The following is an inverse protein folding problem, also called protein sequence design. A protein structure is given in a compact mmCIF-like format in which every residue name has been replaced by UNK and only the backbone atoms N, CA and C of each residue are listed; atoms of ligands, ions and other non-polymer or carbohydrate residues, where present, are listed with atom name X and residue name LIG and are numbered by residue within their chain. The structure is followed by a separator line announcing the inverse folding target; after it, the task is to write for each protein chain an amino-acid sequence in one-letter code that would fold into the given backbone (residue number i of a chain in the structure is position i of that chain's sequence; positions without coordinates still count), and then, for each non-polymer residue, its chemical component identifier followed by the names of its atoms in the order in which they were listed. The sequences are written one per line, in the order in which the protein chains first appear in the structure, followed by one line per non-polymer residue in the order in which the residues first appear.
data_IF_028111589920
#
_entry.id   IF_028111589920
#
_cell.length_a   1.000
_cell.length_b   1.000
_cell.length_c   1.000
_cell.angle_alpha   90.00
_cell.angle_beta   90.00
_cell.angle_gamma   90.00
#
_symmetry.space_group_name_H-M   'P 1'
#
loop_
_entity.id
_entity.type
_entity.pdbx_description
1 polymer ?
#
# COMPACT_ATOMS: atom_id res chain seq x y z
N UNK A 1 18.93 -62.45 3.44
CA UNK A 1 18.44 -61.70 5.33
C UNK A 1 18.69 -59.82 4.66
N UNK A 2 19.66 -59.20 3.44
CA UNK A 2 19.69 -58.14 3.43
C UNK A 2 18.76 -57.51 2.38
N UNK A 3 17.78 -58.17 2.00
CA UNK A 3 16.62 -57.78 0.90
C UNK A 3 15.53 -57.35 1.58
N UNK A 4 14.90 -57.58 2.72
CA UNK A 4 13.88 -56.99 3.72
C UNK A 4 14.27 -55.72 4.08
N UNK A 5 15.26 -55.55 4.26
CA UNK A 5 15.92 -54.54 5.27
C UNK A 5 15.75 -53.13 4.26
N UNK A 6 16.00 -53.55 3.17
CA UNK A 6 16.08 -52.71 2.09
C UNK A 6 14.31 -51.86 1.47
N UNK A 7 13.63 -53.05 1.64
CA UNK A 7 12.14 -52.93 1.42
C UNK A 7 11.24 -52.28 2.41
N UNK A 8 11.91 -52.03 3.60
CA UNK A 8 10.81 -51.68 4.91
C UNK A 8 11.85 -49.75 4.50
N UNK A 9 12.96 -49.81 4.49
CA UNK A 9 13.51 -48.69 4.35
C UNK A 9 12.61 -47.71 3.50
N UNK A 10 12.58 -48.42 2.08
CA UNK A 10 11.84 -47.62 1.12
C UNK A 10 11.08 -47.54 1.36
N UNK A 11 10.00 -48.22 2.09
CA UNK A 11 8.57 -47.80 2.24
C UNK A 11 7.83 -46.88 3.67
N UNK A 12 9.21 -46.50 4.40
CA UNK A 12 9.06 -45.73 5.45
C UNK A 12 8.83 -44.42 4.56
N UNK A 13 10.02 -43.83 3.71
CA UNK A 13 10.51 -42.98 2.84
C UNK A 13 9.58 -42.27 2.24
N UNK A 14 8.84 -43.35 1.67
CA UNK A 14 7.60 -43.56 0.44
C UNK A 14 6.06 -42.77 1.40
N UNK A 15 6.42 -43.34 2.50
CA UNK A 15 5.20 -43.06 3.58
C UNK A 15 5.24 -41.11 3.93
N UNK A 16 6.73 -40.96 4.48
CA UNK A 16 7.20 -40.08 5.01
C UNK A 16 7.16 -38.93 3.80
N UNK A 17 7.46 -38.75 2.68
CA UNK A 17 7.08 -37.82 1.27
C UNK A 17 5.75 -38.00 1.22
N UNK A 18 4.82 -38.86 1.43
CA UNK A 18 3.12 -38.64 0.77
C UNK A 18 2.77 -37.25 1.98
N UNK A 19 3.41 -38.10 2.78
CA UNK A 19 2.29 -36.59 4.78
C UNK A 19 3.38 -35.36 4.05
N UNK A 20 4.60 -35.17 3.44
CA UNK A 20 5.00 -33.82 3.66
C UNK A 20 4.16 -33.30 2.27
N UNK A 21 4.06 -34.14 1.20
CA UNK A 21 3.09 -33.54 -0.05
C UNK A 21 1.76 -33.29 0.41
N UNK A 22 1.09 -33.91 0.77
CA UNK A 22 -0.50 -33.69 2.01
C UNK A 22 -0.41 -32.39 2.49
N UNK A 23 0.84 -31.64 3.07
CA UNK A 23 0.87 -30.18 4.14
C UNK A 23 0.82 -29.27 2.97
N UNK A 24 0.18 -28.74 1.55
CA UNK A 24 0.35 -28.12 0.66
C UNK A 24 -0.71 -27.11 1.19
N UNK A 25 -0.02 -26.26 2.10
CA UNK A 25 -0.74 -25.03 2.43
C UNK A 25 -1.05 -24.31 1.10
N UNK A 26 -2.75 -24.47 1.00
CA UNK A 26 -3.27 -23.77 -0.30
C UNK A 26 -3.41 -22.22 0.07
N UNK A 27 -1.88 -21.55 -0.61
CA UNK A 27 -1.92 -20.23 -0.50
C UNK A 27 -3.68 -19.43 -1.40
N UNK A 28 -4.53 -19.25 -0.63
CA UNK A 28 -5.40 -18.34 -0.89
C UNK A 28 -4.80 -17.40 -1.17
N UNK A 29 -5.57 -16.85 -3.04
CA UNK A 29 -5.14 -15.71 -3.00
C UNK A 29 -5.80 -14.19 -2.31
N UNK A 30 -5.36 -13.74 -2.10
CA UNK A 30 -5.71 -12.42 -1.15
C UNK A 30 -6.61 -11.84 -2.14
N UNK A 31 -8.05 -11.57 -2.01
CA UNK A 31 -8.93 -10.43 -2.57
C UNK A 31 -8.23 -9.77 -2.87
N UNK A 32 -8.40 -9.32 -4.05
CA UNK A 32 -8.27 -7.75 -5.09
C UNK A 32 -8.96 -6.41 -4.13
N UNK A 33 -7.50 -5.51 -3.47
CA UNK A 33 -7.91 -4.56 -2.89
C UNK A 33 -8.37 -3.42 -4.23
N UNK A 34 -9.59 -2.59 -3.64
CA UNK A 34 -9.77 -1.36 -4.12
C UNK A 34 -9.00 0.02 -3.70
N UNK A 35 -8.47 0.74 -4.62
CA UNK A 35 -7.42 2.08 -4.18
C UNK A 35 -8.29 3.04 -4.30
N UNK A 36 -9.34 3.91 -3.67
CA UNK A 36 -9.90 5.00 -3.84
C UNK A 36 -8.79 6.22 -3.52
N UNK A 37 -8.32 7.20 -4.59
CA UNK A 37 -7.40 8.07 -4.31
C UNK A 37 -8.44 9.22 -4.57
N UNK A 38 -8.30 10.05 -3.25
CA UNK A 38 -8.90 12.05 -3.05
C UNK A 38 -8.30 12.81 -2.68
N UNK A 39 -8.45 13.60 -3.41
CA UNK A 39 -7.38 14.24 -3.03
C UNK A 39 -8.32 16.32 -3.50
N UNK A 40 -8.14 17.12 -2.90
CA UNK A 40 -9.04 18.48 -2.98
C UNK A 40 -7.97 19.52 -2.75
N UNK A 41 -8.56 20.72 -3.82
CA UNK A 41 -7.50 21.63 -4.36
C UNK A 41 -7.33 22.51 -3.08
N UNK A 42 -6.16 23.51 -3.11
CA UNK A 42 -5.76 24.69 -2.44
C UNK A 42 -6.14 24.33 -0.47
N UNK A 43 -6.23 23.04 -0.39
CA UNK A 43 -6.77 22.27 0.83
C UNK A 43 -5.69 22.29 1.70
N UNK A 44 -4.78 23.42 2.60
CA UNK A 44 -4.11 23.34 3.83
C UNK A 44 -4.24 22.60 4.90
N UNK A 45 -3.30 21.94 5.63
CA UNK A 45 -3.38 21.33 6.49
C UNK A 45 -4.36 21.97 7.87
N UNK A 46 -4.12 23.04 8.05
CA UNK A 46 -4.24 23.76 9.23
C UNK A 46 -5.50 24.52 9.49
N UNK A 47 -6.39 23.49 8.04
CA UNK A 47 -7.57 24.08 7.79
C UNK A 47 -8.57 22.91 8.32
N UNK A 48 -7.80 21.28 8.75
CA UNK A 48 -8.44 20.28 9.41
C UNK A 48 -8.45 20.08 10.44
N UNK A 49 -9.53 19.47 11.12
CA UNK A 49 -9.83 19.73 12.71
C UNK A 49 -8.53 18.60 13.04
N UNK A 50 -8.84 17.21 12.69
CA UNK A 50 -7.51 16.46 13.21
C UNK A 50 -6.03 16.86 13.18
N UNK A 51 -6.13 18.02 12.37
CA UNK A 51 -4.39 19.29 12.39
C UNK A 51 -3.95 20.01 13.28
N UNK A 52 -5.39 20.20 14.40
CA UNK A 52 -5.69 20.95 15.01
C UNK A 52 -6.27 22.39 15.58
N UNK A 53 -6.83 22.56 14.15
CA UNK A 53 -8.10 23.46 13.92
C UNK A 53 -9.54 23.08 14.81
N UNK A 54 -9.80 24.37 15.55
CA UNK A 54 -10.84 24.26 16.42
C UNK A 54 -11.85 24.85 15.69
N UNK A 55 -11.80 25.98 14.79
CA UNK A 55 -13.00 26.19 13.92
C UNK A 55 -13.72 25.50 12.86
N UNK A 56 -12.77 25.15 12.17
CA UNK A 56 -13.09 23.83 10.82
C UNK A 56 -13.19 22.78 11.78
N UNK A 57 -14.69 22.22 11.34
CA UNK A 57 -15.53 20.62 11.52
C UNK A 57 -15.04 19.86 10.49
N UNK A 58 -14.19 18.92 10.69
CA UNK A 58 -14.07 18.02 9.48
C UNK A 58 -14.76 16.30 9.81
N UNK A 59 -15.69 16.37 10.52
CA UNK A 59 -15.55 14.72 11.09
C UNK A 59 -15.67 13.38 9.93
N UNK A 60 -15.40 13.36 8.90
CA UNK A 60 -15.69 12.90 7.93
C UNK A 60 -13.96 12.12 8.01
N UNK A 61 -13.01 13.58 8.28
CA UNK A 61 -11.53 13.30 7.66
C UNK A 61 -10.84 12.75 8.63
N UNK A 62 -11.57 13.40 10.02
CA UNK A 62 -11.07 12.71 11.11
C UNK A 62 -11.12 11.36 11.46
N UNK A 63 -12.45 10.97 11.48
CA UNK A 63 -12.83 9.41 11.40
C UNK A 63 -11.90 8.72 10.19
N UNK A 64 -11.52 8.88 8.90
CA UNK A 64 -10.15 8.52 8.14
C UNK A 64 -9.14 8.37 8.60
N UNK A 65 -8.48 9.85 9.55
CA UNK A 65 -7.33 9.76 9.76
C UNK A 65 -7.41 9.00 11.26
N UNK A 66 -8.56 8.67 12.14
CA UNK A 66 -8.59 8.03 13.32
C UNK A 66 -7.95 6.66 13.13
N UNK A 67 -9.03 5.90 11.97
CA UNK A 67 -8.40 4.43 11.76
C UNK A 67 -7.40 3.80 10.87
N UNK A 68 -6.57 5.02 10.45
CA UNK A 68 -5.40 5.07 9.29
C UNK A 68 -4.64 5.59 10.00
N UNK A 69 -3.58 6.07 9.19
CA UNK A 69 -2.33 6.65 9.22
C UNK A 69 -2.55 8.25 8.61
N UNK A 70 -2.10 9.19 9.58
CA UNK A 70 -2.21 10.60 9.38
C UNK A 70 -0.34 10.93 9.07
N UNK A 71 -0.12 11.31 8.58
CA UNK A 71 1.14 11.96 7.99
C UNK A 71 1.54 13.43 8.23
N UNK A 72 2.26 13.60 9.51
CA UNK A 72 2.43 15.15 10.19
C UNK A 72 3.26 15.74 9.00
N UNK A 73 3.83 15.54 8.03
CA UNK A 73 5.16 16.01 7.46
C UNK A 73 5.25 15.69 5.96
N UNK A 74 3.75 15.70 5.40
CA UNK A 74 3.68 15.74 3.61
C UNK A 74 3.73 16.76 3.01
N UNK A 75 4.67 17.11 2.13
CA UNK A 75 5.01 18.07 1.15
C UNK A 75 4.14 17.65 -0.06
N UNK A 76 4.14 18.97 -1.36
CA UNK A 76 3.84 19.03 -2.41
C UNK A 76 5.11 19.42 -3.34
N UNK A 77 5.11 18.74 -4.15
CA UNK A 77 6.58 18.76 -5.30
C UNK A 77 6.42 20.01 -6.14
N UNK A 78 5.73 20.47 -6.17
CA UNK A 78 5.15 21.99 -6.76
C UNK A 78 4.38 22.92 -6.00
N UNK A 79 4.06 23.97 -5.73
CA UNK A 79 3.40 25.27 -5.17
C UNK A 79 2.18 25.41 -6.00
N UNK A 80 2.02 25.40 -6.84
CA UNK A 80 1.28 25.51 -8.16
C UNK A 80 0.50 24.01 -9.21
N UNK A 81 -0.63 24.45 -9.02
CA UNK A 81 -1.83 23.44 -9.28
C UNK A 81 -1.19 22.17 -10.56
N UNK A 82 -0.84 22.41 -11.26
CA UNK A 82 -0.23 22.03 -12.78
C UNK A 82 1.00 21.15 -12.32
N UNK A 83 2.09 22.16 -11.84
CA UNK A 83 3.04 21.10 -11.56
C UNK A 83 3.10 19.74 -10.57
N UNK A 84 2.59 20.26 -9.23
CA UNK A 84 1.91 19.67 -8.18
C UNK A 84 0.95 18.44 -8.51
N UNK A 85 0.11 18.29 -9.56
CA UNK A 85 -0.51 16.94 -10.29
C UNK A 85 0.37 16.13 -10.85
N UNK A 86 0.74 16.95 -11.78
CA UNK A 86 2.10 16.00 -12.84
C UNK A 86 2.84 15.12 -11.87
N UNK A 87 4.16 15.90 -10.90
CA UNK A 87 4.74 15.59 -10.22
C UNK A 87 3.93 14.18 -9.57
N UNK A 88 2.80 14.67 -8.64
CA UNK A 88 1.90 13.73 -7.77
C UNK A 88 1.14 12.35 -8.48
N UNK A 89 1.38 12.36 -10.05
CA UNK A 89 0.34 11.56 -10.50
C UNK A 89 1.72 10.57 -11.56
N UNK A 90 2.70 11.45 -11.95
CA UNK A 90 3.91 10.68 -12.86
C UNK A 90 5.10 9.99 -11.34
N UNK A 91 4.79 10.05 -10.36
CA UNK A 91 5.97 9.78 -9.35
C UNK A 91 7.87 10.69 -9.56
N UNK A 92 7.59 11.77 -10.40
CA UNK A 92 8.52 12.54 -10.65
C UNK A 92 8.62 13.93 -10.59
N UNK A 93 9.76 14.50 -10.16
CA UNK A 93 9.47 15.80 -9.94
C UNK A 93 9.30 16.48 -11.25
N UNK A 94 8.69 17.53 -10.14
CA UNK A 94 8.56 18.79 -11.94
C UNK A 94 9.76 18.79 -12.55
N UNK A 95 10.71 18.96 -12.58
CA UNK A 95 12.09 18.88 -13.09
C UNK A 95 12.11 18.23 -14.55
N UNK A 96 11.61 16.56 -13.86
CA UNK A 96 11.32 15.54 -14.97
C UNK A 96 9.85 15.05 -15.42
N UNK A 97 8.97 16.28 -15.01
CA UNK A 97 7.87 16.07 -16.18
C UNK A 97 8.23 17.17 -17.23
N UNK A 98 9.36 18.15 -16.98
CA UNK A 98 8.63 19.68 -17.33
C UNK A 98 7.79 20.72 -17.54
N UNK A 99 7.10 20.07 -16.28
CA UNK A 99 5.68 21.45 -16.15
C UNK A 99 5.87 22.12 -14.37
N UNK A 100 6.99 23.13 -15.00
CA UNK A 100 7.14 23.93 -13.97
C UNK A 100 6.27 24.97 -13.64
N UNK A 101 5.18 25.33 -14.46
CA UNK A 101 4.20 26.61 -14.42
C UNK A 101 3.10 26.38 -14.97
N UNK A 102 2.67 27.93 -15.17
CA UNK A 102 1.49 28.47 -16.01
C UNK A 102 2.77 28.65 -17.08
N UNK A 103 2.49 28.33 -18.50
CA UNK A 103 2.93 29.48 -19.53
C UNK A 103 2.25 29.92 -20.36
N UNK A 104 2.51 31.05 -20.52
CA UNK A 104 1.54 32.20 -21.05
C UNK A 104 2.03 31.71 -22.48
#
# INVERSE_FOLDING_TARGET
MRTKLKLKFNLECRLAFLVLVSCGCSVTAKDKLNVLFIISDDLTSTALSCYGNTVCKTPNIDSLAERGTRFTRAYCQGTYCGPSRASFMSGYYPHATGTLGYKT
#
